data_IF_436131528863
#
_entry.id   IF_436131528863
#
_cell.length_a   1.000
_cell.length_b   1.000
_cell.length_c   1.000
_cell.angle_alpha   90.00
_cell.angle_beta   90.00
_cell.angle_gamma   90.00
#
_symmetry.space_group_name_H-M   'P 1'
#
loop_
_entity.id
_entity.type
_entity.pdbx_description
1 polymer ?
#
# COMPACT_ATOMS: atom_id res chain seq x y z
N UNK A 1 8.11 27.50 10.23
CA UNK A 1 6.42 27.27 10.38
C UNK A 1 6.41 25.47 10.30
N UNK A 2 5.80 24.93 11.10
CA UNK A 2 5.53 23.80 11.21
C UNK A 2 4.07 23.32 10.27
N UNK A 3 4.44 22.55 9.07
CA UNK A 3 3.40 22.20 7.96
C UNK A 3 3.27 20.19 8.66
N UNK A 4 1.93 20.61 8.81
CA UNK A 4 1.31 18.68 8.41
C UNK A 4 0.54 18.90 6.78
N UNK A 5 0.97 17.62 6.24
CA UNK A 5 0.64 17.42 4.76
C UNK A 5 -0.33 16.28 4.76
N UNK A 6 -1.74 16.67 3.98
CA UNK A 6 -2.79 15.95 3.88
C UNK A 6 -2.36 15.11 2.13
N UNK A 7 -2.09 13.70 1.73
CA UNK A 7 -2.78 13.13 0.44
C UNK A 7 -3.90 12.36 0.47
N UNK A 8 -4.50 13.16 -0.37
CA UNK A 8 -5.52 11.77 -0.92
C UNK A 8 -5.13 11.11 -1.98
N UNK A 9 -5.19 9.66 -1.99
CA UNK A 9 -4.28 8.73 -3.32
C UNK A 9 -5.52 8.30 -4.16
N UNK A 10 -5.62 8.86 -5.35
CA UNK A 10 -6.19 7.69 -6.75
C UNK A 10 -5.11 7.09 -7.26
N UNK A 11 -5.56 6.30 -8.14
CA UNK A 11 -4.64 5.62 -9.46
C UNK A 11 -3.82 6.09 -9.87
N UNK A 12 -4.27 7.50 -10.11
CA UNK A 12 -3.53 8.15 -11.26
C UNK A 12 -2.95 9.96 -10.54
N UNK A 13 -3.67 10.00 -9.54
CA UNK A 13 -3.52 11.87 -8.86
C UNK A 13 -3.17 11.40 -7.62
N UNK A 14 -2.64 12.88 -6.99
CA UNK A 14 -2.48 12.81 -5.48
C UNK A 14 -3.18 14.08 -5.54
N UNK A 15 -3.82 14.26 -4.66
CA UNK A 15 -4.78 15.48 -3.90
C UNK A 15 -3.60 15.78 -2.94
N UNK A 16 -2.82 16.91 -2.71
CA UNK A 16 -2.00 17.26 -1.75
C UNK A 16 -2.55 18.54 -1.10
N UNK A 17 -2.52 18.56 0.21
CA UNK A 17 -2.80 19.71 0.85
C UNK A 17 -1.93 19.89 2.01
N UNK A 18 -1.83 21.23 2.71
CA UNK A 18 -0.73 21.39 3.79
C UNK A 18 -1.76 22.48 4.69
N UNK A 19 -1.19 22.22 6.08
CA UNK A 19 -1.79 22.74 7.14
C UNK A 19 -0.73 23.31 8.46
N UNK A 20 -0.97 24.61 8.56
CA UNK A 20 -1.99 25.56 8.57
C UNK A 20 -1.92 26.40 7.46
N UNK A 21 -1.38 25.95 6.35
CA UNK A 21 -0.83 26.91 5.41
C UNK A 21 -2.12 27.10 4.23
N UNK A 22 -2.93 26.44 4.25
CA UNK A 22 -3.87 25.99 3.60
C UNK A 22 -3.40 26.14 1.90
N UNK A 23 -2.75 25.38 1.59
CA UNK A 23 -2.08 25.45 0.19
C UNK A 23 -2.64 24.06 0.13
N UNK A 24 -2.76 23.75 -1.62
CA UNK A 24 -3.56 22.82 -1.88
C UNK A 24 -3.65 22.65 -3.41
N UNK A 25 -2.63 21.43 -4.14
CA UNK A 25 -2.48 21.19 -5.37
C UNK A 25 -2.79 19.55 -5.68
N UNK A 26 -2.69 19.42 -7.14
CA UNK A 26 -2.78 17.82 -7.40
C UNK A 26 -1.30 17.85 -8.58
N UNK A 27 -1.19 16.40 -8.10
CA UNK A 27 0.00 15.73 -8.95
C UNK A 27 -0.53 14.63 -9.47
N UNK A 28 0.32 14.02 -10.08
CA UNK A 28 0.25 12.98 -11.07
C UNK A 28 1.24 11.63 -9.55
N UNK A 29 0.37 10.15 -10.00
CA UNK A 29 0.97 9.47 -8.62
C UNK A 29 1.90 8.97 -9.87
N UNK A 30 3.38 9.61 -9.87
CA UNK A 30 4.34 8.94 -10.29
C UNK A 30 5.59 9.23 -9.60
N UNK A 31 6.78 8.26 -9.85
CA UNK A 31 7.90 8.62 -9.00
C UNK A 31 8.84 9.91 -9.07
N UNK A 32 8.66 10.84 -10.47
CA UNK A 32 9.11 12.01 -10.48
C UNK A 32 8.57 13.18 -10.17
N UNK A 33 7.14 12.75 -9.76
CA UNK A 33 5.73 13.84 -9.37
C UNK A 33 6.59 13.43 -7.63
N UNK A 34 6.15 12.71 -7.33
CA UNK A 34 6.67 12.56 -5.74
C UNK A 34 7.97 12.89 -5.51
N UNK A 35 9.05 12.79 -6.01
CA UNK A 35 10.69 13.09 -5.69
C UNK A 35 10.30 14.94 -5.56
N UNK A 36 9.67 15.54 -6.91
CA UNK A 36 9.38 17.40 -7.38
C UNK A 36 8.56 17.48 -5.71
N UNK A 37 7.49 16.88 -5.38
CA UNK A 37 7.18 16.87 -3.85
C UNK A 37 7.74 17.20 -2.89
N UNK A 38 8.36 16.01 -2.72
CA UNK A 38 10.00 16.47 -1.69
C UNK A 38 10.52 16.93 -1.58
N UNK A 39 10.94 17.96 -2.93
CA UNK A 39 11.75 19.06 -2.97
C UNK A 39 10.91 20.06 -2.15
N UNK A 40 9.74 20.15 -2.96
CA UNK A 40 8.69 21.57 -2.69
C UNK A 40 8.26 21.42 -1.14
N UNK A 41 8.65 20.41 -0.68
CA UNK A 41 8.13 20.70 1.18
C UNK A 41 8.96 21.27 1.58
N UNK A 42 10.56 21.09 1.12
CA UNK A 42 12.21 21.52 1.92
C UNK A 42 11.92 23.02 2.35
N UNK A 43 11.38 24.07 2.21
CA UNK A 43 11.15 25.19 2.55
C UNK A 43 10.07 25.10 4.14
N UNK A 44 9.26 24.11 4.33
CA UNK A 44 8.64 23.64 5.28
C UNK A 44 8.97 22.84 6.41
N UNK A 45 8.87 22.97 7.79
CA UNK A 45 9.04 22.14 8.67
C UNK A 45 8.05 21.18 8.80
N UNK A 46 7.88 19.81 7.98
CA UNK A 46 7.17 19.08 7.78
C UNK A 46 7.47 17.93 8.99
N UNK A 47 6.41 18.53 10.03
CA UNK A 47 6.38 17.36 10.99
C UNK A 47 5.74 15.75 10.60
N UNK A 48 4.77 15.82 9.90
CA UNK A 48 4.22 14.62 9.33
C UNK A 48 3.39 14.76 7.87
N UNK A 49 3.33 13.57 7.45
CA UNK A 49 2.63 13.30 5.66
C UNK A 49 1.75 12.20 6.09
N UNK A 50 0.50 12.65 6.52
CA UNK A 50 -0.77 11.93 6.51
C UNK A 50 -1.26 11.24 4.74
N UNK A 51 -1.28 9.86 4.45
CA UNK A 51 -1.88 9.52 3.47
C UNK A 51 -3.38 7.84 3.79
N UNK A 52 -4.29 7.98 3.27
CA UNK A 52 -5.07 7.21 3.64
C UNK A 52 -5.12 6.20 2.95
N UNK A 53 -4.94 4.54 3.59
CA UNK A 53 -4.83 3.50 2.79
C UNK A 53 -6.37 3.37 1.91
N UNK A 54 -5.93 3.17 0.61
CA UNK A 54 -6.48 3.26 -0.33
C UNK A 54 -6.48 1.51 -1.62
N UNK A 55 -6.33 0.64 -0.66
CA UNK A 55 -6.20 -0.19 -1.62
C UNK A 55 -5.11 -0.66 -2.48
N UNK A 56 -3.41 -0.11 -2.19
CA UNK A 56 -2.43 0.09 -3.02
C UNK A 56 -1.93 0.93 -3.69
N UNK A 57 -2.75 1.86 -3.85
CA UNK A 57 -2.52 2.79 -5.04
C UNK A 57 -1.52 4.15 -4.19
N UNK A 58 -1.74 4.05 -2.38
CA UNK A 58 -0.63 4.70 -1.67
C UNK A 58 0.50 4.16 -1.30
N UNK A 59 1.08 2.97 -1.87
CA UNK A 59 2.22 2.07 -1.85
C UNK A 59 3.46 3.21 -2.48
N UNK A 60 3.32 3.29 -3.63
CA UNK A 60 4.42 4.37 -4.50
C UNK A 60 4.44 5.72 -3.51
N UNK A 61 3.47 7.09 -3.28
CA UNK A 61 4.16 7.82 -2.23
C UNK A 61 4.48 7.68 -1.19
N UNK A 62 4.32 6.23 -0.35
CA UNK A 62 4.64 5.61 0.96
C UNK A 62 5.98 5.67 0.86
N UNK A 63 6.21 4.94 -0.16
CA UNK A 63 8.14 4.48 -0.21
C UNK A 63 8.59 5.55 -0.62
N UNK A 64 8.42 5.97 -1.52
CA UNK A 64 9.15 7.62 -2.32
C UNK A 64 9.37 8.09 -1.13
N UNK A 65 8.21 8.66 -0.28
CA UNK A 65 8.03 10.32 0.48
C UNK A 65 9.05 9.38 1.97
N UNK A 66 9.10 8.34 2.10
CA UNK A 66 10.02 7.84 3.25
C UNK A 66 11.24 7.48 3.20
N UNK A 67 11.50 7.01 1.84
CA UNK A 67 13.06 7.15 1.09
C UNK A 67 13.44 8.46 1.45
N UNK A 68 12.78 9.48 0.73
CA UNK A 68 13.19 10.88 0.71
C UNK A 68 13.23 11.56 2.17
N UNK A 69 13.03 10.56 3.02
CA UNK A 69 13.32 11.12 4.57
C UNK A 69 12.24 11.93 5.13
N UNK A 70 10.80 11.86 4.80
CA UNK A 70 9.76 12.19 5.64
C UNK A 70 8.82 11.47 6.39
N UNK A 71 8.53 11.72 7.37
CA UNK A 71 7.75 11.10 8.23
C UNK A 71 6.36 10.63 7.43
N UNK A 72 6.00 9.60 7.31
CA UNK A 72 4.43 9.39 6.49
C UNK A 72 4.00 8.36 7.50
N UNK A 73 2.74 8.28 7.54
CA UNK A 73 1.93 7.71 8.41
C UNK A 73 0.51 7.95 7.41
N UNK A 74 0.70 5.82 7.51
CA UNK A 74 -0.71 5.58 6.12
C UNK A 74 -1.66 6.11 7.43
N UNK A 75 -2.92 6.07 7.24
CA UNK A 75 -4.18 5.46 8.53
C UNK A 75 -5.22 4.93 8.03
N UNK A 76 -6.11 4.47 8.63
CA UNK A 76 -6.87 3.77 8.34
C UNK A 76 -8.10 4.65 7.74
N UNK A 77 -9.10 4.80 6.70
CA UNK A 77 -9.99 5.14 6.93
C UNK A 77 -10.99 5.55 7.21
N UNK A 78 -11.47 4.60 8.29
CA UNK A 78 -12.27 4.71 9.21
C UNK A 78 -12.30 6.08 10.42
N UNK A 79 -10.90 5.86 10.73
CA UNK A 79 -10.14 6.90 12.04
C UNK A 79 -10.52 8.06 10.87
N UNK A 80 -10.30 8.39 9.76
CA UNK A 80 -10.57 9.89 9.27
C UNK A 80 -12.14 10.60 8.92
N UNK A 81 -12.62 9.00 8.62
CA UNK A 81 -14.27 9.49 8.45
C UNK A 81 -14.87 9.68 9.97
N UNK A 82 -14.22 8.77 11.23
CA UNK A 82 -14.38 9.55 12.56
C UNK A 82 -14.36 10.80 13.04
N UNK A 83 -13.06 11.10 12.79
CA UNK A 83 -12.71 12.97 12.87
C UNK A 83 -13.17 13.26 11.83
N UNK A 84 -14.00 13.33 10.42
CA UNK A 84 -14.58 14.49 10.03
C UNK A 84 -16.56 14.52 10.71
N UNK A 85 -16.81 13.06 10.90
CA UNK A 85 -17.86 13.31 11.91
C UNK A 85 -17.81 14.63 12.61
N UNK A 86 -16.81 13.89 13.47
CA UNK A 86 -16.25 14.95 15.05
C UNK A 86 -16.29 16.58 14.58
N UNK A 87 -15.78 16.83 13.40
CA UNK A 87 -15.30 18.01 12.95
C UNK A 87 -17.01 18.19 12.49
N UNK A 88 -18.31 17.76 12.46
CA UNK A 88 -19.35 18.68 12.33
C UNK A 88 -19.52 18.46 10.63
N UNK A 89 -18.56 17.57 9.74
CA UNK A 89 -18.77 16.97 8.58
C UNK A 89 -19.54 15.84 8.14
N UNK A 90 -20.75 15.63 7.17
CA UNK A 90 -21.61 14.25 7.17
C UNK A 90 -20.99 13.54 6.48
N UNK A 91 -20.06 12.90 7.04
CA UNK A 91 -19.03 11.77 6.15
C UNK A 91 -20.34 10.43 5.20
N UNK A 92 -20.99 10.51 5.10
CA UNK A 92 -22.25 9.73 3.95
C UNK A 92 -22.19 10.99 2.55
N UNK A 93 -21.86 12.20 2.53
CA UNK A 93 -21.65 12.77 1.71
C UNK A 93 -20.62 13.39 1.12
N UNK A 94 -19.80 13.79 2.00
CA UNK A 94 -18.38 14.10 1.62
C UNK A 94 -16.74 13.41 1.29
N UNK A 95 -16.60 13.52 0.53
CA UNK A 95 -15.32 12.86 0.17
C UNK A 95 -14.19 13.30 1.21
N UNK A 96 -13.69 12.36 1.57
CA UNK A 96 -12.12 13.08 2.42
C UNK A 96 -11.09 13.16 1.98
N UNK A 97 -11.31 14.47 1.73
CA UNK A 97 -10.04 15.67 1.20
C UNK A 97 -8.66 15.69 1.34
N UNK A 98 -7.73 15.45 0.81
CA UNK A 98 -6.31 16.33 1.39
C UNK A 98 -6.46 17.14 2.80
N UNK A 99 -7.42 18.38 2.51
CA UNK A 99 -7.43 19.15 3.55
C UNK A 99 -7.77 18.74 4.92
N UNK A 100 -9.11 17.70 5.19
CA UNK A 100 -9.10 16.98 6.13
C UNK A 100 -7.97 15.87 6.56
N UNK A 101 -7.45 14.96 5.76
CA UNK A 101 -5.93 14.56 5.93
C UNK A 101 -4.97 15.36 6.92
N UNK A 102 -4.90 16.89 6.08
CA UNK A 102 -3.72 17.67 6.44
C UNK A 102 -4.15 18.14 8.00
N UNK A 103 -5.62 18.53 7.93
CA UNK A 103 -6.43 19.01 9.84
C UNK A 103 -6.26 17.60 10.46
N UNK A 104 -6.37 16.59 10.09
CA UNK A 104 -6.30 15.45 11.05
C UNK A 104 -4.81 15.22 11.27
N UNK A 105 -4.05 14.96 11.12
CA UNK A 105 -2.30 15.00 10.72
C UNK A 105 -2.50 15.91 11.80
N UNK A 106 -2.86 17.32 11.99
CA UNK A 106 -2.23 18.69 13.19
C UNK A 106 -2.79 17.50 14.54
N UNK A 107 -3.62 16.98 14.25
CA UNK A 107 -4.41 16.25 15.74
C UNK A 107 -3.70 15.52 15.91
N UNK A 108 -3.07 14.69 15.60
CA UNK A 108 -2.58 13.51 15.69
C UNK A 108 -1.71 13.61 16.78
N UNK A 109 -1.59 12.98 18.12
CA UNK A 109 -0.54 12.83 18.70
C UNK A 109 0.43 10.84 19.01
N UNK A 110 1.81 10.86 18.57
CA UNK A 110 2.21 9.76 18.62
C UNK A 110 2.29 8.78 17.73
N UNK A 111 1.52 9.26 16.95
CA UNK A 111 1.65 8.12 15.64
C UNK A 111 2.74 8.23 15.05
N UNK A 112 3.34 6.75 14.87
CA UNK A 112 4.58 6.39 14.04
C UNK A 112 4.64 6.50 12.57
N UNK A 113 5.72 6.91 12.16
CA UNK A 113 5.87 6.67 10.57
C UNK A 113 5.62 4.92 10.61
N UNK A 114 5.10 4.87 9.28
CA UNK A 114 4.80 3.47 8.39
C UNK A 114 6.00 3.39 8.18
N UNK A 115 6.43 1.98 8.57
CA UNK A 115 7.16 1.24 8.49
C UNK A 115 7.73 0.37 6.89
N UNK A 116 8.51 1.04 6.24
CA UNK A 116 8.27 0.52 4.61
C UNK A 116 9.59 -0.95 4.70
N UNK A 117 8.52 -1.79 4.36
CA UNK A 117 9.44 -3.52 4.83
C UNK A 117 9.20 -4.14 3.46
N UNK A 118 10.01 -3.64 2.18
CA UNK A 118 10.16 -3.87 0.75
C UNK A 118 9.78 -5.39 0.60
N UNK A 119 10.54 -6.22 1.72
CA UNK A 119 10.77 -7.65 1.63
C UNK A 119 9.21 -8.44 1.90
N UNK A 120 8.71 -7.76 2.99
CA UNK A 120 7.51 -8.83 3.57
C UNK A 120 6.05 -7.82 2.57
N UNK A 121 6.48 -6.58 2.36
CA UNK A 121 4.97 -6.22 1.09
C UNK A 121 5.35 -6.99 -0.17
N UNK A 122 6.54 -7.38 -0.51
CA UNK A 122 6.53 -8.93 -1.68
C UNK A 122 6.48 -9.97 -1.15
N UNK A 123 6.93 -10.18 -0.13
CA UNK A 123 6.33 -11.65 0.61
C UNK A 123 4.96 -11.85 0.42
N UNK A 124 4.35 -10.93 1.10
CA UNK A 124 2.42 -10.56 1.06
C UNK A 124 1.89 -10.41 0.04
N UNK A 125 2.51 -10.30 -1.20
CA UNK A 125 2.24 -10.04 -2.68
C UNK A 125 2.03 -11.73 -3.18
N UNK A 126 3.48 -12.42 -3.03
CA UNK A 126 3.89 -13.39 -3.35
C UNK A 126 2.72 -14.26 -2.80
N UNK A 127 2.61 -14.15 -1.81
CA UNK A 127 1.16 -15.33 -0.76
C UNK A 127 -0.04 -14.96 -1.27
N UNK A 128 -0.46 -13.60 -1.84
CA UNK A 128 -2.08 -13.39 -2.38
C UNK A 128 -1.94 -14.25 -3.58
N UNK A 129 -1.06 -13.57 -4.31
CA UNK A 129 -0.43 -14.35 -6.19
C UNK A 129 -0.68 -16.00 -5.77
N UNK A 130 0.06 -16.68 -4.85
CA UNK A 130 -0.01 -18.15 -4.47
C UNK A 130 -1.30 -18.43 -4.46
N UNK A 131 -2.33 -17.99 -3.44
CA UNK A 131 -3.88 -18.27 -3.33
C UNK A 131 -4.66 -17.89 -3.83
N UNK A 132 -3.83 -17.52 -5.27
CA UNK A 132 -5.11 -16.53 -6.95
C UNK A 132 -5.03 -17.94 -7.70
N UNK A 133 -3.73 -18.37 -7.82
CA UNK A 133 -3.46 -19.62 -8.50
C UNK A 133 -3.84 -21.07 -7.59
N UNK A 134 -4.02 -20.97 -6.64
CA UNK A 134 -4.47 -22.63 -5.70
C UNK A 134 -5.81 -22.69 -6.38
N UNK A 135 -6.69 -21.33 -5.74
CA UNK A 135 -7.81 -21.21 -6.07
C UNK A 135 -8.36 -21.49 -7.45
N UNK A 136 -7.85 -20.68 -8.54
CA UNK A 136 -8.40 -21.06 -10.01
C UNK A 136 -7.75 -22.89 -10.66
N UNK A 137 -6.80 -22.84 -9.84
CA UNK A 137 -6.55 -24.26 -9.94
C UNK A 137 -7.33 -25.60 -9.88
N UNK A 138 -7.97 -25.18 -8.33
CA UNK A 138 -8.97 -26.28 -7.58
C UNK A 138 -10.38 -26.00 -8.25
N UNK A 139 -11.38 -25.15 -8.87
CA UNK A 139 -12.22 -24.26 -9.87
C UNK A 139 -11.75 -25.21 -10.94
N UNK A 140 -10.94 -25.46 -11.36
CA UNK A 140 -10.75 -25.75 -12.91
C UNK A 140 -10.90 -27.41 -12.63
N UNK A 141 -10.05 -28.17 -11.55
CA UNK A 141 -9.73 -29.24 -10.89
C UNK A 141 -11.77 -29.64 -10.86
N UNK A 142 -12.54 -28.49 -10.29
CA UNK A 142 -13.98 -29.26 -10.23
C UNK A 142 -14.78 -29.23 -11.45
N UNK A 143 -14.32 -28.70 -12.39
CA UNK A 143 -15.17 -28.38 -13.65
C UNK A 143 -14.65 -29.67 -14.59
N UNK A 144 -13.21 -29.97 -14.47
CA UNK A 144 -13.13 -31.16 -15.10
C UNK A 144 -13.88 -32.27 -15.17
N UNK A 145 -14.28 -32.70 -13.43
CA UNK A 145 -15.26 -33.98 -13.61
C UNK A 145 -16.39 -33.83 -14.16
N UNK A 146 -16.90 -32.81 -14.62
CA UNK A 146 -18.26 -32.52 -15.44
C UNK A 146 -18.19 -32.40 -17.03
N UNK A 147 -16.99 -32.55 -17.49
CA UNK A 147 -17.03 -32.41 -18.90
C UNK A 147 -16.35 -34.21 -19.48
N UNK A 148 -17.59 -34.18 -20.10
CA UNK A 148 -17.53 -34.93 -21.69
C UNK A 148 -16.57 -35.33 -22.60
N UNK A 149 -16.45 -34.18 -23.16
CA UNK A 149 -15.36 -33.98 -24.53
C UNK A 149 -14.30 -34.06 -24.03
N UNK A 150 -13.52 -34.89 -24.33
CA UNK A 150 -12.11 -35.38 -24.38
C UNK A 150 -11.24 -34.31 -24.80
N UNK A 151 -11.15 -33.60 -25.98
CA UNK A 151 -10.45 -32.15 -26.42
C UNK A 151 -10.67 -31.30 -25.30
N UNK A 152 -12.14 -30.99 -24.78
CA UNK A 152 -12.07 -30.29 -23.68
C UNK A 152 -11.50 -30.30 -22.67
N UNK A 153 -11.36 -31.83 -21.98
CA UNK A 153 -10.78 -32.18 -20.87
C UNK A 153 -9.22 -31.85 -20.66
N UNK A 154 -8.70 -32.57 -21.99
CA UNK A 154 -6.85 -32.41 -22.07
C UNK A 154 -6.43 -30.70 -21.89
N UNK A 155 -7.55 -29.68 -22.90
CA UNK A 155 -6.77 -28.42 -22.15
C UNK A 155 -6.93 -27.66 -21.31
N UNK A 156 -7.90 -28.26 -20.35
CA UNK A 156 -8.30 -28.47 -18.79
C UNK A 156 -7.20 -28.83 -18.06
N UNK A 157 -6.75 -30.09 -18.32
CA UNK A 157 -5.38 -30.72 -17.55
C UNK A 157 -4.13 -30.06 -17.79
N UNK A 158 -4.20 -29.37 -19.13
CA UNK A 158 -2.97 -29.09 -18.88
C UNK A 158 -2.87 -27.49 -18.63
N UNK A 159 -3.81 -26.56 -18.50
CA UNK A 159 -3.79 -25.09 -17.83
C UNK A 159 -3.87 -25.73 -15.96
N UNK A 160 -3.99 -26.64 -15.51
CA UNK A 160 -4.33 -27.66 -14.16
C UNK A 160 -2.68 -27.55 -14.06
N UNK A 161 -1.61 -28.08 -14.96
CA UNK A 161 -0.52 -28.42 -15.15
C UNK A 161 0.32 -27.13 -14.80
N UNK A 162 -0.30 -25.73 -15.81
CA UNK A 162 0.76 -24.85 -15.78
C UNK A 162 0.16 -24.35 -14.23
N UNK A 163 -0.79 -24.30 -13.89
CA UNK A 163 -1.07 -23.14 -12.76
C UNK A 163 -0.30 -24.08 -11.15
N UNK A 164 0.16 -25.32 -11.58
CA UNK A 164 0.71 -26.00 -10.41
C UNK A 164 2.21 -25.63 -10.36
N UNK A 165 2.58 -25.82 -11.85
CA UNK A 165 4.39 -25.46 -12.29
C UNK A 165 4.47 -24.23 -11.51
N UNK A 166 3.54 -22.94 -11.49
CA UNK A 166 3.13 -21.47 -11.03
C UNK A 166 3.11 -21.64 -9.74
N UNK A 167 2.72 -22.04 -9.16
CA UNK A 167 2.59 -22.63 -7.53
C UNK A 167 3.77 -22.98 -6.93
N UNK A 168 4.21 -23.71 -7.56
CA UNK A 168 5.81 -24.13 -7.60
C UNK A 168 6.92 -23.07 -7.20
N UNK A 169 6.57 -22.27 -8.27
CA UNK A 169 7.74 -21.23 -8.90
C UNK A 169 7.73 -19.99 -7.99
N UNK A 170 6.18 -19.90 -7.28
CA UNK A 170 6.15 -19.07 -6.25
C UNK A 170 6.41 -19.40 -5.03
N UNK A 171 6.17 -20.40 -4.75
CA UNK A 171 6.70 -21.16 -3.53
C UNK A 171 8.32 -21.00 -3.29
N UNK A 172 9.07 -21.07 -3.68
CA UNK A 172 10.42 -21.10 -4.03
C UNK A 172 11.09 -19.41 -3.56
N UNK A 173 10.31 -18.90 -4.67
CA UNK A 173 10.31 -17.47 -3.92
C UNK A 173 9.85 -17.11 -2.59
N UNK A 174 8.75 -17.25 -2.30
CA UNK A 174 8.38 -17.55 -1.09
C UNK A 174 9.18 -17.79 0.00
N UNK A 175 9.81 -18.58 0.17
CA UNK A 175 10.95 -19.81 0.50
C UNK A 175 12.11 -18.37 0.77
N UNK A 176 12.24 -18.39 -0.31
CA UNK A 176 14.15 -17.16 -0.68
C UNK A 176 13.32 -15.59 0.62
N UNK A 177 12.12 -15.47 0.19
CA UNK A 177 11.68 -13.86 0.61
C UNK A 177 11.83 -14.37 2.54
N UNK A 178 11.60 -15.28 2.83
CA UNK A 178 11.36 -15.82 4.25
C UNK A 178 12.32 -15.89 4.60
N UNK A 179 13.59 -16.25 4.16
CA UNK A 179 15.32 -16.38 4.75
C UNK A 179 15.64 -15.25 4.67
N UNK A 180 14.71 -13.83 3.78
CA UNK A 180 16.03 -12.65 4.27
C UNK A 180 15.32 -11.84 5.01
N UNK A 181 13.94 -12.27 5.36
CA UNK A 181 13.47 -11.56 6.40
C UNK A 181 13.75 -12.29 7.61
N UNK A 182 14.25 -13.40 8.05
CA UNK A 182 15.11 -13.99 8.89
C UNK A 182 15.91 -13.64 9.60
N UNK A 183 17.15 -13.67 8.78
CA UNK A 183 18.68 -13.38 8.00
C UNK A 183 18.44 -11.48 8.91
N UNK A 184 17.62 -10.82 8.53
CA UNK A 184 17.93 -9.52 8.93
C UNK A 184 17.60 -9.65 10.45
N UNK A 185 16.54 -10.11 10.61
CA UNK A 185 16.07 -9.89 11.80
C UNK A 185 16.87 -10.30 13.54
N UNK A 186 17.83 -11.72 12.81
CA UNK A 186 18.97 -11.95 13.69
C UNK A 186 19.84 -11.07 13.23
N UNK A 187 19.98 -10.35 12.42
CA UNK A 187 21.07 -9.30 12.18
C UNK A 187 20.89 -8.14 13.07
N UNK A 188 19.57 -7.34 13.63
CA UNK A 188 19.46 -6.71 14.19
C UNK A 188 19.12 -7.04 15.59
N UNK A 189 18.99 -8.02 15.99
CA UNK A 189 18.74 -8.96 17.62
C UNK A 189 20.97 -8.71 17.91
N UNK A 190 21.65 -9.02 17.15
CA UNK A 190 22.96 -8.76 17.19
C UNK A 190 22.98 -7.54 17.54
N UNK A 191 22.73 -6.51 16.90
CA UNK A 191 23.29 -5.57 16.92
C UNK A 191 22.60 -4.45 18.19
N UNK A 192 21.79 -5.39 18.71
CA UNK A 192 21.12 -4.44 20.17
C UNK A 192 22.21 -5.35 21.46
N UNK A 193 23.57 -4.95 21.57
CA UNK A 193 24.67 -5.61 22.12
C UNK A 193 25.23 -4.17 23.02
#
# INVERSE_FOLDING_TARGET
>A
MIAHVGIDVSKKHLDVALHPQKDGFRIPNTLEALTALAERLKPYAVERVLLEATGGYEKLALQVLTRLGLKVVRINPVRVRNFAKAMGKNAKTDKIDAKMLALFSSKLENEQAAVVDEVRDTLNELVTQRQFFVQQRDDIRRRVKQINSEVVRTAYLQQIKTLDDQVKKIDVLIETKSSEIDSKSVQRLRAIK
#
